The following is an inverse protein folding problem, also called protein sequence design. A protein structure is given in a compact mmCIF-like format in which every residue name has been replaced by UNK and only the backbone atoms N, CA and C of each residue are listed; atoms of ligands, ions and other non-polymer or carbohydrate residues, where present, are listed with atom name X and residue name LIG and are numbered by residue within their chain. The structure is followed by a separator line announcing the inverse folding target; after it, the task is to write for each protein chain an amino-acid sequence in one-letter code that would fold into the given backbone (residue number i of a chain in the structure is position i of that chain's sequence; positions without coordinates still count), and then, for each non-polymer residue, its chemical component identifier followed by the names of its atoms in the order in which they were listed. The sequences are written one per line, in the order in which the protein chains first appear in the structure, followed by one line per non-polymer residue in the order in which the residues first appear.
data_IF_644782437898
#
_entry.id   IF_644782437898
#
_cell.length_a   1.000
_cell.length_b   1.000
_cell.length_c   1.000
_cell.angle_alpha   90.00
_cell.angle_beta   90.00
_cell.angle_gamma   90.00
#
_symmetry.space_group_name_H-M   'P 1'
#
loop_
_entity.id
_entity.type
_entity.pdbx_description
1 polymer ?
#
# COMPACT_ATOMS: atom_id res chain seq x y z
N UNK A 1 29.48 -2.91 56.63
CA UNK A 1 28.87 -1.66 56.77
C UNK A 1 29.66 -0.75 55.69
N UNK A 2 29.45 -0.12 54.88
CA UNK A 2 29.67 0.53 53.36
C UNK A 2 29.69 -0.59 52.38
N UNK A 3 28.41 -0.48 51.03
CA UNK A 3 28.83 -0.62 50.04
C UNK A 3 29.79 -0.19 48.87
N UNK A 4 29.23 -0.37 48.05
CA UNK A 4 30.58 -0.78 46.99
C UNK A 4 29.47 -0.13 45.86
N UNK A 5 29.83 1.33 45.01
CA UNK A 5 29.46 2.33 43.80
C UNK A 5 29.28 1.25 42.55
N UNK A 6 28.23 0.98 42.32
CA UNK A 6 26.95 0.85 40.99
C UNK A 6 27.55 2.24 40.05
N UNK A 7 28.51 1.90 39.00
CA UNK A 7 28.11 2.47 38.17
C UNK A 7 27.02 2.03 36.51
N UNK A 8 25.86 2.67 36.60
CA UNK A 8 25.13 1.92 35.63
C UNK A 8 24.94 2.65 34.71
N UNK A 9 25.73 2.21 33.15
CA UNK A 9 25.70 2.89 32.08
C UNK A 9 24.19 3.05 31.58
N UNK A 10 23.48 3.64 31.45
CA UNK A 10 22.39 3.61 30.40
C UNK A 10 22.35 4.07 29.41
N UNK A 11 22.34 2.92 28.43
CA UNK A 11 22.26 3.28 26.83
C UNK A 11 20.74 4.68 26.24
N UNK A 12 21.34 5.71 25.90
CA UNK A 12 20.10 6.41 25.15
C UNK A 12 20.27 6.39 23.92
N UNK A 13 19.21 5.82 23.52
CA UNK A 13 18.52 5.98 22.34
C UNK A 13 17.66 7.05 21.98
N UNK A 14 18.62 8.01 21.43
CA UNK A 14 18.15 8.79 20.81
C UNK A 14 16.69 9.18 19.85
N UNK A 15 15.48 9.28 20.09
CA UNK A 15 14.14 9.59 18.82
C UNK A 15 14.36 11.17 18.94
N UNK A 16 14.45 11.82 17.77
CA UNK A 16 14.44 12.85 17.38
C UNK A 16 13.30 13.65 17.48
N UNK A 17 12.44 14.14 18.35
CA UNK A 17 11.37 14.91 18.17
C UNK A 17 11.36 16.61 18.04
N UNK A 18 11.43 17.08 16.72
CA UNK A 18 11.28 18.35 16.45
C UNK A 18 10.46 19.10 17.70
N UNK A 19 11.57 19.90 18.21
CA UNK A 19 10.68 21.24 19.33
C UNK A 19 10.26 22.39 18.32
N UNK A 20 9.15 22.51 18.53
CA UNK A 20 8.78 23.73 18.16
C UNK A 20 9.33 24.70 19.05
N UNK A 21 9.42 26.14 18.94
CA UNK A 21 10.06 27.10 19.72
C UNK A 21 8.50 28.04 20.66
N UNK A 22 9.00 27.51 21.60
CA UNK A 22 8.19 28.25 23.19
C UNK A 22 8.16 29.74 23.02
N UNK A 23 7.78 30.53 22.93
CA UNK A 23 7.49 31.91 24.13
C UNK A 23 6.96 32.28 25.00
N UNK A 24 7.41 32.91 26.42
CA UNK A 24 7.70 32.46 27.73
C UNK A 24 6.23 33.29 27.97
N UNK A 25 5.99 32.66 29.62
CA UNK A 25 4.92 33.04 30.24
C UNK A 25 4.80 33.91 30.98
N UNK A 26 3.26 34.61 31.01
CA UNK A 26 2.61 35.27 32.24
C UNK A 26 1.80 34.69 33.05
N UNK A 27 2.05 34.77 34.19
CA UNK A 27 1.40 34.24 35.41
C UNK A 27 -0.11 34.23 35.46
N UNK A 28 -1.02 33.43 36.47
CA UNK A 28 -2.11 33.56 37.23
C UNK A 28 -2.59 32.66 37.46
N UNK A 29 -2.33 31.84 39.06
CA UNK A 29 -3.08 30.83 39.36
C UNK A 29 -4.75 30.90 39.63
N UNK A 30 -5.55 30.35 39.49
CA UNK A 30 -6.93 30.15 39.75
C UNK A 30 -6.99 28.27 40.17
N UNK A 31 -7.55 28.38 41.82
CA UNK A 31 -8.13 27.88 41.59
C UNK A 31 -9.50 26.36 41.16
N UNK A 32 -9.45 25.53 41.59
CA UNK A 32 -10.48 24.45 41.16
C UNK A 32 -11.74 24.94 41.65
N UNK A 33 -12.71 25.40 40.73
CA UNK A 33 -14.42 25.44 40.87
C UNK A 33 -15.12 23.96 40.19
N UNK A 34 -15.12 23.36 40.62
CA UNK A 34 -16.92 22.40 40.09
C UNK A 34 -17.94 23.13 39.63
N UNK A 35 -18.02 23.38 38.41
CA UNK A 35 -18.87 23.63 37.60
C UNK A 35 -19.69 22.60 36.38
N UNK A 36 -21.03 22.53 36.93
CA UNK A 36 -21.90 21.84 36.54
C UNK A 36 -22.21 21.61 34.84
N UNK A 37 -22.37 20.75 34.26
CA UNK A 37 -22.22 20.06 32.79
C UNK A 37 -23.30 20.87 32.16
N UNK A 38 -23.02 21.43 30.69
CA UNK A 38 -24.18 21.73 30.12
C UNK A 38 -24.55 21.12 29.01
N UNK A 39 -26.13 20.59 29.16
CA UNK A 39 -26.72 19.97 28.42
C UNK A 39 -26.62 20.42 26.57
N UNK A 40 -26.75 19.46 25.51
CA UNK A 40 -27.11 19.72 24.54
C UNK A 40 -26.28 20.93 23.87
N UNK A 41 -25.26 20.75 23.14
CA UNK A 41 -25.35 21.66 21.44
C UNK A 41 -25.76 20.02 20.46
N UNK A 42 -26.60 19.62 19.78
CA UNK A 42 -26.82 18.99 18.85
C UNK A 42 -27.03 19.97 17.68
N UNK A 43 -25.31 20.62 17.65
CA UNK A 43 -25.25 21.79 16.19
C UNK A 43 -25.35 20.15 15.14
N UNK A 44 -26.13 19.32 14.93
CA UNK A 44 -25.92 18.76 13.54
C UNK A 44 -25.45 19.78 12.05
N UNK A 45 -24.14 19.79 11.83
CA UNK A 45 -23.75 20.64 10.38
C UNK A 45 -24.31 19.71 9.71
N UNK A 46 -24.99 20.41 8.72
CA UNK A 46 -25.39 19.59 7.80
C UNK A 46 -24.60 18.65 7.05
N UNK A 47 -24.57 17.36 7.40
CA UNK A 47 -23.99 15.89 6.75
C UNK A 47 -24.54 16.19 5.09
N UNK A 48 -23.70 16.16 4.43
CA UNK A 48 -23.43 16.18 3.13
C UNK A 48 -24.18 14.48 3.06
N UNK A 49 -25.24 14.84 2.08
CA UNK A 49 -26.08 13.38 2.05
C UNK A 49 -25.18 12.55 1.29
N UNK A 50 -24.54 11.63 2.09
CA UNK A 50 -23.63 9.83 1.71
C UNK A 50 -25.08 9.24 1.16
N UNK A 51 -25.12 8.76 -0.10
CA UNK A 51 -25.19 7.70 -1.03
C UNK A 51 -24.73 6.59 -1.15
N UNK A 52 -24.82 5.74 -0.47
CA UNK A 52 -23.47 4.44 -0.38
C UNK A 52 -24.03 3.50 -1.83
N UNK A 53 -24.85 3.70 -3.15
CA UNK A 53 -25.03 3.25 -3.74
C UNK A 53 -25.53 4.10 -5.05
N UNK A 54 -24.09 4.62 -5.52
CA UNK A 54 -24.54 5.47 -6.98
C UNK A 54 -23.40 5.33 -7.57
N UNK A 55 -23.43 6.00 -9.01
CA UNK A 55 -22.38 6.21 -10.22
C UNK A 55 -22.47 6.80 -10.84
N UNK A 56 -21.58 7.37 -11.72
CA UNK A 56 -21.69 8.15 -13.06
C UNK A 56 -20.65 7.14 -13.91
N UNK A 57 -20.91 7.35 -15.08
CA UNK A 57 -19.98 6.87 -16.05
C UNK A 57 -19.51 7.78 -17.03
N UNK A 58 -18.47 8.10 -17.80
CA UNK A 58 -17.88 8.70 -18.47
C UNK A 58 -16.99 7.78 -19.59
N UNK A 59 -17.39 8.49 -21.21
CA UNK A 59 -15.97 8.08 -22.24
C UNK A 59 -14.89 8.52 -22.53
N UNK A 60 -13.99 7.54 -22.77
CA UNK A 60 -12.86 8.55 -23.07
C UNK A 60 -11.97 7.57 -23.66
N UNK A 61 -10.49 8.15 -23.78
CA UNK A 61 -9.99 6.98 -24.58
C UNK A 61 -8.14 7.61 -24.45
N UNK A 62 -7.01 6.27 -24.32
CA UNK A 62 -5.91 6.43 -24.22
C UNK A 62 -4.80 5.66 -25.04
N UNK A 63 -4.06 5.92 -25.46
CA UNK A 63 -2.61 5.73 -26.41
C UNK A 63 -1.61 4.69 -25.81
N UNK A 64 -2.04 3.62 -25.71
CA UNK A 64 -1.04 2.84 -25.09
C UNK A 64 -0.58 1.65 -26.07
N UNK A 65 1.11 2.35 -25.72
CA UNK A 65 2.25 1.37 -26.84
C UNK A 65 2.12 1.76 -28.04
N UNK A 66 1.35 2.70 -28.36
CA UNK A 66 1.32 3.45 -29.99
C UNK A 66 -0.08 3.11 -30.65
N UNK A 67 -1.08 1.85 -29.30
CA UNK A 67 -2.51 1.54 -29.70
C UNK A 67 -3.54 2.51 -28.83
N UNK A 68 -4.55 2.97 -29.55
CA UNK A 68 -5.54 3.50 -29.10
C UNK A 68 -6.31 2.61 -28.51
N UNK A 69 -6.55 2.82 -26.94
CA UNK A 69 -7.54 2.44 -26.12
C UNK A 69 -8.58 2.82 -25.61
N UNK A 70 -10.39 3.26 -26.34
CA UNK A 70 -11.26 3.36 -26.14
C UNK A 70 -11.40 2.60 -24.86
N UNK A 71 -12.17 3.46 -23.98
CA UNK A 71 -12.82 2.92 -22.25
C UNK A 71 -13.90 3.74 -21.97
N UNK A 72 -14.42 2.98 -20.80
CA UNK A 72 -15.53 3.67 -20.07
C UNK A 72 -15.03 3.62 -18.49
N UNK A 73 -15.14 4.48 -18.39
CA UNK A 73 -14.99 5.51 -16.61
C UNK A 73 -16.18 5.47 -15.77
N UNK A 74 -16.49 4.44 -14.69
CA UNK A 74 -17.41 4.34 -13.77
C UNK A 74 -16.81 4.57 -12.59
N UNK A 75 -17.35 5.46 -12.13
CA UNK A 75 -17.00 5.66 -10.71
C UNK A 75 -18.35 6.21 -9.59
N UNK A 76 -18.07 6.16 -8.33
CA UNK A 76 -18.71 6.29 -7.09
C UNK A 76 -18.62 5.15 -5.75
N UNK A 77 -19.98 4.96 -5.15
CA UNK A 77 -20.58 4.07 -4.08
C UNK A 77 -20.99 3.31 -4.58
N UNK A 78 -20.46 1.88 -3.86
CA UNK A 78 -21.21 0.66 -4.03
C UNK A 78 -21.16 0.29 -2.81
N UNK A 79 -22.97 -0.41 -1.84
CA UNK A 79 -22.70 -0.86 -0.73
C UNK A 79 -22.40 -1.69 0.01
N UNK A 80 -21.72 -2.18 0.94
CA UNK A 80 -21.45 -3.30 1.82
C UNK A 80 -22.70 -3.42 2.96
N UNK A 81 -23.64 -4.67 3.14
CA UNK A 81 -24.47 -5.34 3.77
C UNK A 81 -24.65 -6.09 4.54
N UNK A 82 -24.50 -5.84 6.23
CA UNK A 82 -24.97 -6.91 6.90
C UNK A 82 -25.37 -8.53 6.18
N UNK A 83 -25.58 -9.10 7.55
CA UNK A 83 -26.11 -10.50 7.13
C UNK A 83 -27.78 -10.01 7.03
N UNK A 84 -28.11 -9.35 8.07
CA UNK A 84 -29.85 -8.71 7.42
C UNK A 84 -30.11 -8.19 5.61
N UNK A 85 -28.93 -7.95 5.01
CA UNK A 85 -29.08 -7.36 3.92
C UNK A 85 -29.47 -5.67 3.91
N UNK A 86 -29.09 -5.55 5.21
CA UNK A 86 -29.16 -4.00 5.83
C UNK A 86 -27.77 -2.79 5.07
N UNK A 87 -27.45 -1.66 4.12
CA UNK A 87 -26.18 -1.10 3.77
C UNK A 87 -25.27 -0.58 5.29
N UNK A 88 -24.32 -1.12 5.66
CA UNK A 88 -23.98 -0.54 6.64
C UNK A 88 -22.20 0.22 6.45
N UNK A 89 -21.75 0.24 5.29
CA UNK A 89 -21.54 1.21 4.33
C UNK A 89 -21.38 1.57 2.74
N UNK A 90 -20.69 2.28 2.59
CA UNK A 90 -20.49 2.47 1.35
C UNK A 90 -18.98 2.72 0.51
N UNK A 91 -18.45 2.15 -0.30
CA UNK A 91 -17.03 1.83 -0.78
C UNK A 91 -17.19 2.75 -1.82
N UNK A 92 -15.89 3.68 -1.88
CA UNK A 92 -15.95 4.68 -3.23
C UNK A 92 -15.58 3.59 -4.10
N UNK A 93 -15.37 3.37 -5.50
CA UNK A 93 -14.38 2.60 -6.75
C UNK A 93 -14.16 3.54 -7.86
N UNK A 94 -12.72 3.28 -8.53
CA UNK A 94 -12.74 3.66 -10.04
C UNK A 94 -12.90 2.60 -10.46
N UNK A 95 -13.87 2.25 -11.39
CA UNK A 95 -13.68 1.11 -12.35
C UNK A 95 -13.21 1.70 -14.35
N UNK A 96 -12.10 0.77 -14.80
CA UNK A 96 -12.10 0.92 -16.01
C UNK A 96 -12.31 -0.18 -16.72
N UNK A 97 -13.10 0.32 -18.22
CA UNK A 97 -13.49 -1.37 -19.09
C UNK A 97 -13.16 -0.76 -20.52
N UNK A 98 -12.47 -1.27 -21.16
CA UNK A 98 -12.13 -0.92 -22.39
C UNK A 98 -13.47 -1.48 -23.24
N UNK A 99 -14.04 -0.71 -23.93
CA UNK A 99 -15.33 -0.46 -24.61
C UNK A 99 -15.31 -0.59 -25.87
N UNK A 100 -14.33 -1.17 -26.48
CA UNK A 100 -14.25 -2.15 -28.15
C UNK A 100 -14.00 -3.35 -28.13
N UNK A 101 -13.72 -4.34 -26.78
CA UNK A 101 -13.94 -5.61 -26.65
C UNK A 101 -15.07 -6.43 -27.08
N UNK A 102 -15.62 -7.36 -27.92
CA UNK A 102 -15.80 -7.89 -28.02
C UNK A 102 -16.73 -9.51 -27.21
N UNK A 103 -15.54 -9.72 -26.94
CA UNK A 103 -15.69 -10.95 -25.87
C UNK A 103 -15.39 -10.81 -24.39
N UNK A 104 -15.87 -10.76 -23.48
CA UNK A 104 -15.53 -9.50 -21.82
C UNK A 104 -15.32 -11.11 -20.94
N UNK A 105 -15.24 -12.38 -21.75
CA UNK A 105 -15.08 -13.13 -20.50
C UNK A 105 -13.67 -13.45 -21.28
N UNK A 106 -12.93 -13.55 -21.85
CA UNK A 106 -11.62 -13.83 -22.14
C UNK A 106 -10.89 -12.85 -21.44
N UNK A 107 -11.28 -11.65 -21.42
CA UNK A 107 -10.55 -10.53 -20.57
C UNK A 107 -10.21 -10.55 -19.32
N UNK A 108 -9.36 -10.06 -18.64
CA UNK A 108 -9.32 -9.96 -17.39
C UNK A 108 -9.47 -9.26 -16.59
N UNK A 109 -10.21 -9.11 -15.52
CA UNK A 109 -10.64 -7.95 -14.37
C UNK A 109 -9.53 -8.11 -13.55
N UNK A 110 -8.58 -7.09 -12.91
CA UNK A 110 -7.57 -6.52 -12.06
C UNK A 110 -8.49 -5.78 -11.24
N UNK A 111 -8.30 -6.72 -9.64
CA UNK A 111 -8.85 -5.63 -8.23
C UNK A 111 -7.88 -5.52 -7.65
N UNK A 112 -7.74 -4.21 -7.54
CA UNK A 112 -6.46 -2.96 -7.31
C UNK A 112 -6.83 -2.93 -5.66
N UNK A 113 -5.88 -2.92 -5.18
CA UNK A 113 -5.91 -2.50 -3.43
C UNK A 113 -4.41 -1.54 -3.13
N UNK A 114 -4.76 -0.40 -2.88
CA UNK A 114 -3.75 0.17 -2.00
C UNK A 114 -2.76 0.12 -0.94
N UNK A 115 -2.07 0.18 -0.86
CA UNK A 115 -1.62 0.36 0.86
C UNK A 115 -2.01 1.61 1.41
N UNK A 116 -1.49 1.45 2.76
CA UNK A 116 -1.74 1.80 4.33
C UNK A 116 -1.75 1.33 5.24
N UNK A 117 -2.91 1.36 6.18
CA UNK A 117 -4.15 1.04 5.97
C UNK A 117 -5.21 1.77 4.95
N UNK A 118 -4.89 3.32 5.64
CA UNK A 118 -5.85 3.67 5.29
C UNK A 118 -5.83 4.82 4.14
N UNK A 119 -5.08 4.73 3.11
CA UNK A 119 -4.83 5.51 1.92
C UNK A 119 -5.25 5.11 0.73
N UNK A 120 -6.77 6.39 0.20
CA UNK A 120 -7.36 5.90 -1.09
C UNK A 120 -6.08 5.21 -2.13
N UNK A 121 -7.05 4.54 -3.34
CA UNK A 121 -6.41 3.94 -4.44
C UNK A 121 -5.55 4.79 -5.50
N UNK A 122 -5.13 6.20 -4.75
CA UNK A 122 -4.71 7.41 -5.64
C UNK A 122 -3.20 6.54 -6.60
N UNK A 123 -2.30 5.89 -5.39
CA UNK A 123 -1.05 5.53 -6.24
C UNK A 123 -0.98 4.55 -7.31
N UNK A 124 -2.27 3.23 -6.46
CA UNK A 124 -2.14 2.35 -7.94
C UNK A 124 -2.99 3.08 -9.02
N UNK A 125 -3.73 3.81 -9.22
CA UNK A 125 -4.93 4.54 -9.88
C UNK A 125 -4.16 5.41 -10.93
N UNK A 126 -3.62 6.43 -10.01
CA UNK A 126 -2.66 7.51 -10.74
C UNK A 126 -1.43 7.69 -10.87
N UNK A 127 -0.45 6.56 -10.55
CA UNK A 127 0.62 6.58 -10.31
C UNK A 127 1.43 4.96 -11.02
N UNK A 128 0.83 4.15 -11.07
CA UNK A 128 1.06 3.09 -11.84
C UNK A 128 -0.25 2.60 -12.71
N UNK A 129 -1.17 1.80 -13.00
CA UNK A 129 -1.57 0.62 -13.62
C UNK A 129 -2.80 1.68 -14.50
N UNK A 130 -3.62 2.87 -14.11
CA UNK A 130 -4.85 3.30 -14.85
C UNK A 130 -4.48 4.07 -15.77
N UNK A 131 -5.29 5.01 -16.60
CA UNK A 131 -5.18 5.83 -17.77
C UNK A 131 -4.32 6.88 -18.19
N UNK A 132 -4.37 7.07 -16.49
CA UNK A 132 -3.61 8.31 -16.56
C UNK A 132 -2.81 8.49 -15.19
N UNK A 133 -1.43 9.15 -15.40
CA UNK A 133 -0.50 9.48 -14.39
C UNK A 133 -0.82 11.38 -14.12
N UNK A 134 0.05 10.67 -12.63
CA UNK A 134 0.06 12.27 -12.30
C UNK A 134 1.49 13.17 -12.81
N UNK A 135 1.47 14.56 -12.97
CA UNK A 135 2.68 15.52 -13.22
C UNK A 135 3.64 15.48 -12.47
N UNK A 136 4.64 15.19 -12.83
CA UNK A 136 5.84 14.92 -11.45
C UNK A 136 7.23 14.73 -12.06
N UNK A 137 8.47 15.72 -11.53
CA UNK A 137 9.24 15.40 -11.76
C UNK A 137 9.81 14.00 -11.83
N UNK A 138 11.48 13.84 -11.95
CA UNK A 138 12.34 12.67 -11.71
C UNK A 138 12.55 12.13 -10.63
N UNK A 139 12.34 12.98 -9.38
CA UNK A 139 12.86 12.71 -7.74
C UNK A 139 11.56 12.51 -7.66
N UNK A 140 9.82 12.87 -8.66
CA UNK A 140 8.52 12.28 -7.67
C UNK A 140 8.07 13.48 -7.23
N UNK A 141 8.02 14.74 -7.20
CA UNK A 141 7.33 16.04 -6.87
C UNK A 141 6.84 16.60 -7.80
N UNK A 142 5.14 16.96 -7.07
CA UNK A 142 4.32 17.47 -8.18
C UNK A 142 4.76 18.92 -8.78
N UNK A 143 4.64 18.80 -10.08
CA UNK A 143 4.86 19.74 -11.33
C UNK A 143 3.43 20.71 -11.44
N UNK A 144 3.90 22.20 -11.60
CA UNK A 144 2.98 23.29 -11.78
C UNK A 144 2.88 23.48 -12.83
N UNK A 145 2.17 23.37 -13.51
CA UNK A 145 0.79 23.53 -13.06
C UNK A 145 0.18 22.30 -12.49
N UNK A 146 -0.14 21.85 -11.35
CA UNK A 146 -0.64 20.79 -11.14
C UNK A 146 -1.70 20.09 -12.22
N UNK A 147 -1.32 18.81 -12.09
CA UNK A 147 -2.65 18.18 -13.24
C UNK A 147 -2.23 16.37 -13.44
N UNK A 148 -2.99 16.41 -14.25
CA UNK A 148 -2.14 14.83 -14.65
C UNK A 148 -1.96 14.61 -16.30
N UNK A 149 -1.01 13.60 -16.77
CA UNK A 149 -1.36 12.96 -18.07
C UNK A 149 -1.81 12.44 -18.94
N UNK A 150 -1.65 11.55 -19.65
CA UNK A 150 -2.27 10.23 -19.79
C UNK A 150 -1.19 8.91 -20.12
N UNK A 151 -1.69 7.87 -19.28
CA UNK A 151 -0.29 6.72 -19.48
C UNK A 151 -0.57 5.99 -20.30
N UNK A 152 0.49 5.90 -21.04
CA UNK A 152 1.06 5.17 -22.21
C UNK A 152 1.81 3.87 -22.00
N UNK A 153 1.38 3.36 -20.18
CA UNK A 153 1.90 2.40 -20.01
C UNK A 153 0.73 1.52 -18.78
N UNK A 154 -0.41 1.88 -19.19
CA UNK A 154 -1.61 1.67 -18.57
C UNK A 154 -1.86 0.18 -18.80
N UNK A 155 -2.51 -0.38 -18.06
CA UNK A 155 -3.08 -1.82 -18.74
C UNK A 155 -3.95 -2.01 -19.07
N UNK A 156 -4.50 -1.32 -19.40
CA UNK A 156 -5.87 -1.05 -19.88
C UNK A 156 -5.75 -1.73 -21.62
N UNK A 157 -4.52 -1.72 -21.98
CA UNK A 157 -4.35 -2.53 -23.63
C UNK A 157 -5.03 -4.34 -23.11
N UNK A 158 -4.26 -5.13 -22.20
CA UNK A 158 -4.58 -6.18 -22.19
C UNK A 158 -5.34 -6.43 -20.78
N UNK A 159 -6.01 -5.67 -19.45
CA UNK A 159 -7.30 -5.97 -18.53
C UNK A 159 -7.81 -4.94 -18.19
N UNK A 160 -9.38 -5.17 -17.44
CA UNK A 160 -9.97 -4.21 -16.99
C UNK A 160 -9.77 -3.90 -16.16
N UNK A 161 -10.00 -2.88 -15.23
CA UNK A 161 -9.04 -2.78 -13.53
C UNK A 161 -10.45 -2.29 -12.92
N UNK A 162 -10.48 -2.43 -11.03
CA UNK A 162 -11.50 -1.51 -10.36
C UNK A 162 -10.49 -1.49 -9.18
N UNK A 163 -10.19 -0.13 -9.01
CA UNK A 163 -9.86 0.19 -8.03
C UNK A 163 -10.84 0.77 -6.67
N UNK A 164 -10.55 0.31 -5.23
CA UNK A 164 -11.51 -0.11 -4.41
C UNK A 164 -10.86 0.66 -3.32
N UNK A 165 -11.68 1.35 -3.06
CA UNK A 165 -11.06 2.20 -1.36
C UNK A 165 -12.12 1.29 -0.29
N UNK A 166 -11.32 1.00 0.83
CA UNK A 166 -11.67 0.14 1.71
C UNK A 166 -12.41 1.14 2.56
N UNK A 167 -13.53 0.91 3.25
CA UNK A 167 -14.06 1.59 4.49
C UNK A 167 -13.11 2.53 4.97
N UNK A 168 -13.63 3.77 5.27
CA UNK A 168 -12.72 5.20 6.28
C UNK A 168 -11.37 5.66 5.08
N UNK A 169 -11.46 5.40 3.94
CA UNK A 169 -10.28 5.63 2.68
C UNK A 169 -11.12 6.47 1.86
N UNK A 170 -10.29 7.41 1.18
CA UNK A 170 -11.39 8.07 0.21
C UNK A 170 -12.22 8.92 0.40
N UNK A 171 -13.45 8.21 -0.51
CA UNK A 171 -14.84 8.49 -0.31
C UNK A 171 -15.39 7.86 0.38
N UNK A 172 -15.15 6.43 0.90
CA UNK A 172 -15.83 5.40 1.32
C UNK A 172 -16.25 5.51 2.85
N UNK A 173 -17.53 5.41 3.02
CA UNK A 173 -17.81 5.87 4.82
C UNK A 173 -18.53 4.54 4.72
N UNK A 174 -18.85 4.25 6.43
CA UNK A 174 -19.88 3.85 7.05
C UNK A 174 -21.26 4.70 6.80
N UNK A 175 -22.29 4.25 6.48
CA UNK A 175 -23.70 4.41 6.71
C UNK A 175 -24.38 5.63 7.59
N UNK A 176 -23.67 5.33 9.37
CA UNK A 176 -23.76 5.98 10.24
C UNK A 176 -22.78 5.68 11.47
N UNK A 177 -22.66 6.50 12.34
CA UNK A 177 -21.52 6.11 13.42
C UNK A 177 -21.75 5.01 14.54
N UNK A 178 -23.03 4.81 14.37
CA UNK A 178 -23.55 3.76 15.05
C UNK A 178 -22.99 2.11 14.17
N UNK A 179 -22.75 1.74 13.67
CA UNK A 179 -22.48 1.13 12.61
C UNK A 179 -21.16 0.57 13.57
N UNK A 180 -20.93 -0.88 14.04
CA UNK A 180 -19.42 -1.27 14.95
C UNK A 180 -18.43 -1.33 14.05
N UNK A 181 -17.51 -0.35 14.23
CA UNK A 181 -15.89 -0.11 13.89
C UNK A 181 -15.44 -1.78 13.40
N UNK A 182 -15.77 -1.90 14.25
CA UNK A 182 -15.38 -4.29 14.34
C UNK A 182 -15.77 -4.44 13.22
N UNK A 183 -16.55 -4.23 12.73
CA UNK A 183 -17.61 -4.76 11.30
C UNK A 183 -16.17 -4.48 10.04
N UNK A 184 -15.34 -3.55 10.20
CA UNK A 184 -14.03 -3.08 9.02
C UNK A 184 -13.09 -3.21 9.42
N UNK A 185 -12.70 -2.68 10.96
CA UNK A 185 -11.17 -2.73 11.29
C UNK A 185 -10.40 -4.13 12.11
N UNK A 186 -9.89 -4.43 11.26
CA UNK A 186 -8.85 -5.73 11.61
C UNK A 186 -8.93 -6.71 10.26
N UNK A 187 -7.75 -7.39 10.46
CA UNK A 187 -7.54 -7.80 9.44
C UNK A 187 -8.72 -9.20 8.63
N UNK A 188 -8.88 -9.30 9.40
CA UNK A 188 -9.85 -10.46 8.85
C UNK A 188 -11.09 -9.77 8.48
N UNK A 189 -11.63 -8.97 9.43
CA UNK A 189 -12.55 -8.05 9.11
C UNK A 189 -12.93 -7.32 8.02
N UNK A 190 -11.47 -6.99 7.23
CA UNK A 190 -11.29 -6.10 6.59
C UNK A 190 -11.81 -6.73 5.30
N UNK A 191 -10.65 -8.14 5.13
CA UNK A 191 -10.71 -8.97 4.24
C UNK A 191 -12.20 -9.76 4.31
N UNK A 192 -13.31 -10.35 5.06
CA UNK A 192 -14.51 -10.60 4.71
C UNK A 192 -15.02 -9.62 4.30
N UNK A 193 -15.61 -8.09 4.83
CA UNK A 193 -16.71 -6.90 4.02
C UNK A 193 -15.98 -7.03 2.72
N UNK A 194 -14.78 -6.74 2.35
CA UNK A 194 -14.41 -7.07 0.59
C UNK A 194 -14.50 -8.19 -0.13
N UNK A 195 -14.70 -9.48 0.35
CA UNK A 195 -15.01 -10.22 -0.12
C UNK A 195 -15.92 -10.48 -0.60
N UNK A 196 -17.31 -10.04 0.48
CA UNK A 196 -18.66 -9.76 0.04
C UNK A 196 -18.97 -8.97 -0.91
N UNK A 197 -18.12 -7.58 -1.04
CA UNK A 197 -18.22 -6.76 -1.68
C UNK A 197 -17.43 -6.92 -3.36
N UNK A 198 -16.65 -7.46 -3.60
CA UNK A 198 -16.11 -8.30 -5.01
C UNK A 198 -17.04 -9.04 -5.28
N UNK A 199 -17.69 -9.62 -4.73
CA UNK A 199 -18.86 -11.05 -5.56
C UNK A 199 -20.39 -9.80 -5.81
N UNK A 200 -20.33 -8.82 -4.78
CA UNK A 200 -21.37 -7.63 -5.48
C UNK A 200 -20.96 -7.15 -6.68
N UNK A 201 -20.00 -6.62 -6.97
CA UNK A 201 -19.19 -5.97 -7.79
C UNK A 201 -19.16 -7.01 -8.92
N UNK A 202 -18.73 -8.02 -9.10
CA UNK A 202 -18.40 -8.78 -10.28
C UNK A 202 -19.50 -9.41 -10.76
N UNK A 203 -20.58 -9.66 -9.98
CA UNK A 203 -22.46 -9.95 -10.37
C UNK A 203 -22.69 -8.76 -10.94
N UNK A 204 -22.79 -7.76 -10.48
CA UNK A 204 -23.34 -6.30 -10.83
C UNK A 204 -22.94 -6.26 -12.37
N UNK A 205 -21.77 -6.20 -12.47
CA UNK A 205 -20.81 -6.27 -13.92
C UNK A 205 -20.40 -6.98 -15.11
N UNK A 206 -21.37 -8.27 -14.77
CA UNK A 206 -21.21 -9.65 -15.16
C UNK A 206 -20.24 -9.70 -15.55
N UNK A 207 -19.34 -10.09 -14.54
CA UNK A 207 -17.67 -10.50 -14.80
C UNK A 207 -17.49 -11.43 -14.02
N UNK A 208 -18.20 -12.35 -14.07
CA UNK A 208 -18.22 -13.73 -13.64
C UNK A 208 -17.05 -14.50 -14.78
N UNK A 209 -17.08 -14.92 -15.59
CA UNK A 209 -16.30 -15.46 -16.96
C UNK A 209 -14.82 -14.95 -17.24
N UNK A 210 -15.06 -13.87 -16.63
CA UNK A 210 -13.67 -12.91 -16.94
C UNK A 210 -12.86 -13.82 -15.73
N UNK A 211 -11.45 -13.97 -16.17
CA UNK A 211 -10.18 -14.26 -15.53
C UNK A 211 -9.95 -13.31 -14.18
N UNK A 212 -10.06 -13.69 -12.81
CA UNK A 212 -9.91 -12.43 -11.83
C UNK A 212 -8.81 -12.43 -11.54
N UNK A 213 -7.41 -11.28 -11.24
CA UNK A 213 -6.45 -11.38 -10.72
C UNK A 213 -6.54 -10.34 -9.76
N UNK A 214 -6.11 -10.55 -8.29
CA UNK A 214 -5.87 -9.21 -7.24
C UNK A 214 -4.84 -8.63 -7.68
N UNK A 215 -4.27 -7.79 -7.41
CA UNK A 215 -3.20 -7.04 -7.27
C UNK A 215 -3.23 -5.94 -5.46
N UNK A 216 -2.51 -5.71 -5.05
CA UNK A 216 -1.93 -4.80 -3.82
C UNK A 216 -0.40 -4.54 -3.56
N UNK A 217 -0.47 -3.37 -3.14
CA UNK A 217 0.43 -2.44 -3.17
C UNK A 217 0.87 -2.60 -1.34
N UNK A 218 2.22 -2.21 -0.72
CA UNK A 218 2.33 -2.11 0.38
C UNK A 218 1.23 -3.08 1.37
N UNK A 219 0.43 -2.35 2.44
CA UNK A 219 -0.54 -3.30 3.26
C UNK A 219 -1.47 -3.66 2.60
N UNK A 220 -1.59 -3.41 0.77
CA UNK A 220 -2.98 -3.87 0.38
C UNK A 220 -2.05 -5.44 -0.23
N UNK A 221 -0.95 -5.63 -0.23
CA UNK A 221 -0.46 -7.00 -0.26
C UNK A 221 -1.10 -8.20 0.65
N UNK A 222 -1.32 -7.21 1.94
CA UNK A 222 -1.38 -8.62 3.04
C UNK A 222 -3.29 -8.45 2.58
N UNK A 223 -4.20 -7.48 2.45
CA UNK A 223 -5.25 -7.50 1.90
C UNK A 223 -5.23 -8.70 0.64
N UNK A 224 -4.86 -8.65 -0.47
CA UNK A 224 -4.94 -9.41 -1.60
C UNK A 224 -4.80 -10.50 -1.07
N UNK A 225 -3.33 -11.12 -0.36
CA UNK A 225 -3.54 -12.33 -0.07
C UNK A 225 -4.37 -13.19 1.04
N UNK A 226 -4.89 -12.37 1.76
CA UNK A 226 -6.04 -13.08 2.59
C UNK A 226 -7.38 -13.46 1.68
N UNK A 227 -7.77 -11.76 0.77
CA UNK A 227 -8.94 -12.09 0.01
C UNK A 227 -8.63 -13.21 -1.36
N UNK A 228 -7.54 -13.37 -1.38
CA UNK A 228 -7.54 -15.21 -2.10
C UNK A 228 -8.26 -16.21 -1.69
N UNK A 229 -7.76 -16.54 -0.16
CA UNK A 229 -8.88 -17.31 0.52
C UNK A 229 -9.94 -16.91 0.63
N UNK A 230 -9.96 -16.06 1.23
CA UNK A 230 -11.94 -15.69 1.56
C UNK A 230 -12.83 -15.76 0.04
N UNK A 231 -12.44 -15.34 -0.56
CA UNK A 231 -12.94 -15.28 -2.14
C UNK A 231 -13.06 -16.82 -2.56
N UNK A 232 -12.77 -17.73 -2.29
CA UNK A 232 -12.44 -19.17 -2.80
C UNK A 232 -13.44 -19.86 -1.65
N UNK A 233 -12.59 -19.63 -0.39
CA UNK A 233 -13.73 -20.40 0.29
C UNK A 233 -15.46 -20.08 0.86
N UNK A 234 -15.03 -18.59 0.90
CA UNK A 234 -16.39 -18.10 1.55
C UNK A 234 -17.56 -17.12 0.27
N UNK A 235 -17.29 -17.00 -0.95
CA UNK A 235 -17.57 -16.50 -1.78
C UNK A 235 -17.90 -17.28 -3.23
N UNK A 236 -17.24 -18.33 -3.15
CA UNK A 236 -16.80 -19.46 -4.20
C UNK A 236 -16.47 -19.05 -5.71
N UNK A 237 -15.61 -18.40 -5.49
CA UNK A 237 -15.11 -17.10 -6.28
C UNK A 237 -13.22 -17.71 -6.36
N UNK A 238 -13.09 -17.96 -7.48
CA UNK A 238 -11.78 -18.43 -7.90
C UNK A 238 -10.83 -17.22 -8.52
N UNK A 239 -9.98 -17.23 -8.44
CA UNK A 239 -8.59 -16.37 -8.51
C UNK A 239 -7.86 -17.21 -9.66
N UNK A 240 -7.45 -16.24 -10.54
CA UNK A 240 -6.48 -16.61 -11.75
C UNK A 240 -4.34 -16.21 -11.65
N UNK A 241 -4.45 -15.51 -10.58
CA UNK A 241 -3.59 -15.06 -9.76
C UNK A 241 -3.24 -13.94 -8.63
N UNK A 242 -2.22 -14.00 -7.84
CA UNK A 242 -2.09 -12.86 -7.30
C UNK A 242 -1.05 -11.68 -7.36
N UNK A 243 -0.71 -11.02 -7.37
CA UNK A 243 0.29 -9.64 -7.50
C UNK A 243 0.79 -9.09 -6.47
N UNK A 244 1.83 -8.98 -5.71
CA UNK A 244 2.12 -8.33 -4.71
C UNK A 244 3.22 -7.65 -5.20
N UNK A 245 2.92 -5.91 -5.02
CA UNK A 245 3.70 -4.39 -5.03
C UNK A 245 4.19 -4.46 -3.87
N UNK A 246 5.56 -4.31 -3.78
CA UNK A 246 6.51 -4.44 -2.24
C UNK A 246 5.39 -4.77 -1.02
N UNK A 247 5.53 -6.04 -1.04
CA UNK A 247 4.82 -6.77 -0.35
C UNK A 247 5.58 -6.13 1.74
N UNK A 248 4.43 -6.38 1.94
CA UNK A 248 4.30 -6.27 4.44
C UNK A 248 5.16 -7.41 4.11
N UNK A 249 5.50 -7.39 5.51
CA UNK A 249 5.94 -9.01 6.22
C UNK A 249 4.78 -9.95 6.31
N UNK A 250 3.75 -9.52 5.46
CA UNK A 250 2.49 -10.34 5.13
C UNK A 250 2.37 -11.80 6.91
N UNK A 251 3.00 -11.43 7.73
CA UNK A 251 3.17 -12.12 9.03
C UNK A 251 4.16 -13.18 8.85
N UNK A 252 4.89 -12.47 7.83
CA UNK A 252 6.33 -14.01 7.90
C UNK A 252 7.08 -13.42 8.65
N UNK A 253 7.67 -14.32 10.02
CA UNK A 253 8.83 -13.82 10.56
C UNK A 253 10.21 -13.91 9.97
N UNK A 254 11.29 -13.50 10.11
CA UNK A 254 12.59 -13.34 9.15
C UNK A 254 13.36 -13.62 10.12
N UNK A 255 14.80 -14.17 10.48
CA UNK A 255 15.93 -13.85 11.78
C UNK A 255 15.83 -12.37 11.50
N UNK A 256 16.78 -11.90 12.17
CA UNK A 256 17.30 -10.51 12.63
C UNK A 256 18.99 -10.31 11.49
N UNK A 257 19.13 -12.02 11.22
CA UNK A 257 20.43 -11.59 10.24
C UNK A 257 19.94 -12.38 8.41
N UNK A 258 18.89 -12.19 8.61
CA UNK A 258 17.82 -12.55 7.34
C UNK A 258 17.42 -10.91 7.21
N UNK A 259 17.12 -10.27 7.52
CA UNK A 259 16.55 -9.26 7.50
C UNK A 259 17.44 -7.80 7.81
N UNK A 260 18.67 -8.31 8.03
CA UNK A 260 20.17 -7.33 8.01
C UNK A 260 20.95 -7.42 6.39
N UNK A 261 20.64 -8.75 6.12
CA UNK A 261 21.47 -9.25 4.83
C UNK A 261 21.02 -8.83 3.61
N UNK A 262 19.25 -9.19 3.46
CA UNK A 262 18.98 -9.52 2.16
C UNK A 262 18.34 -8.00 2.02
N UNK A 263 19.19 -7.28 2.64
CA UNK A 263 18.66 -5.84 2.17
C UNK A 263 19.44 -5.41 1.13
N UNK A 264 20.83 -5.90 1.31
CA UNK A 264 22.16 -5.54 -0.02
C UNK A 264 22.15 -5.73 -1.27
N UNK A 265 21.27 -6.78 -2.23
CA UNK A 265 20.81 -6.50 -3.43
C UNK A 265 20.52 -5.37 -3.84
N UNK A 266 19.25 -4.43 -2.93
CA UNK A 266 18.50 -3.52 -3.21
C UNK A 266 19.46 -2.44 -3.27
N UNK A 267 20.37 -2.27 -2.09
CA UNK A 267 21.44 -1.04 -1.91
C UNK A 267 22.13 -0.77 -3.00
N UNK A 268 22.50 -2.37 -3.58
CA UNK A 268 23.74 -2.43 -4.73
C UNK A 268 22.84 -2.15 -6.14
N UNK A 269 21.74 -2.34 -6.20
CA UNK A 269 20.96 -1.49 -7.32
C UNK A 269 20.83 -0.33 -7.35
N UNK A 270 20.80 0.28 -6.22
CA UNK A 270 20.51 1.66 -5.62
C UNK A 270 21.96 2.74 -6.19
N UNK A 271 23.13 1.79 -5.69
CA UNK A 271 24.06 2.33 -5.61
C UNK A 271 24.41 2.25 -7.30
N UNK A 272 24.28 0.85 -8.01
CA UNK A 272 24.40 1.26 -9.56
C UNK A 272 23.85 2.16 -10.11
N UNK A 273 22.18 2.29 -9.60
CA UNK A 273 21.21 3.43 -10.25
C UNK A 273 22.10 4.54 -10.82
N UNK A 274 22.86 5.19 -9.18
CA UNK A 274 23.08 6.79 -8.88
C UNK A 274 24.42 6.67 -8.77
N UNK A 275 24.81 6.00 -9.66
CA UNK A 275 26.64 5.71 -10.17
C UNK A 275 27.61 6.01 -9.10
N UNK A 276 27.24 5.40 -7.95
CA UNK A 276 28.41 5.07 -6.90
C UNK A 276 28.91 3.84 -6.53
N UNK A 277 29.25 2.92 -7.75
CA UNK A 277 29.85 1.86 -7.23
C UNK A 277 31.09 2.18 -8.25
N UNK A 278 32.50 1.73 -7.37
CA UNK A 278 33.81 1.72 -8.56
C UNK A 278 33.25 0.91 -9.86
N UNK A 279 34.44 1.79 -10.78
CA UNK A 279 34.48 1.66 -12.25
C UNK A 279 33.97 0.55 -12.79
N UNK A 280 34.44 -0.55 -12.03
CA UNK A 280 34.57 -2.16 -12.91
C UNK A 280 32.97 -2.59 -12.55
N UNK A 281 32.33 -2.10 -11.61
CA UNK A 281 31.38 -2.81 -11.06
C UNK A 281 30.04 -2.01 -11.98
N UNK A 282 30.53 -0.32 -12.02
CA UNK A 282 29.59 0.29 -12.81
C UNK A 282 29.32 0.23 -14.28
N UNK A 283 30.69 -0.52 -14.57
CA UNK A 283 30.51 -0.93 -16.16
C UNK A 283 29.26 -2.18 -16.63
N UNK A 284 29.62 -2.67 -15.39
CA UNK A 284 28.46 -4.11 -15.94
C UNK A 284 27.08 -3.95 -15.82
N UNK A 285 26.25 -4.40 -16.39
CA UNK A 285 24.74 -4.32 -16.41
C UNK A 285 24.30 -5.00 -15.42
N UNK A 286 22.88 -4.16 -15.20
CA UNK A 286 23.00 -4.43 -13.67
C UNK A 286 22.44 -6.08 -13.73
N UNK A 287 21.44 -6.56 -15.18
CA UNK A 287 21.52 -7.92 -14.80
C UNK A 287 22.47 -8.83 -14.35
N UNK A 288 23.60 -8.47 -14.77
CA UNK A 288 24.86 -9.18 -14.55
C UNK A 288 25.72 -9.01 -13.18
N UNK A 289 25.59 -7.47 -12.56
CA UNK A 289 26.05 -7.68 -11.41
C UNK A 289 25.16 -8.20 -10.16
N UNK A 290 24.14 -8.10 -10.09
CA UNK A 290 23.40 -8.47 -8.83
C UNK A 290 23.11 -10.12 -8.58
N UNK A 291 23.32 -10.70 -9.46
CA UNK A 291 23.46 -12.34 -9.40
C UNK A 291 24.78 -12.38 -8.04
N UNK A 292 25.93 -11.28 -8.37
CA UNK A 292 26.88 -11.76 -7.71
C UNK A 292 27.39 -11.24 -6.38
N UNK A 293 25.99 -9.93 -6.50
CA UNK A 293 25.84 -9.33 -5.05
C UNK A 293 24.92 -10.62 -4.38
N UNK A 294 23.57 -10.94 -4.85
CA UNK A 294 22.91 -12.39 -4.12
C UNK A 294 24.10 -13.02 -4.01
N UNK A 295 24.65 -13.96 -4.15
CA UNK A 295 25.42 -14.88 -4.33
C UNK A 295 26.71 -14.61 -2.94
N UNK A 296 27.27 -13.17 -3.13
CA UNK A 296 27.80 -12.57 -1.75
C UNK A 296 26.88 -12.82 -0.42
N UNK A 297 25.59 -12.03 -0.81
CA UNK A 297 24.79 -11.90 0.40
C UNK A 297 24.29 -13.02 0.98
N UNK A 298 23.85 -14.21 0.67
CA UNK A 298 23.40 -15.79 0.89
C UNK A 298 24.69 -16.45 1.18
N UNK A 299 25.54 -16.79 -0.04
CA UNK A 299 26.93 -17.58 0.68
C UNK A 299 28.17 -16.89 1.65
N UNK A 300 28.28 -15.55 1.81
CA UNK A 300 28.94 -14.50 2.59
C UNK A 300 28.43 -14.11 3.41
N UNK A 301 27.80 -13.09 3.66
CA UNK A 301 27.21 -12.04 4.39
C UNK A 301 26.25 -12.97 5.41
N UNK A 302 25.17 -13.28 4.66
CA UNK A 302 24.21 -14.30 5.81
C UNK A 302 24.79 -14.95 7.22
N UNK A 303 25.57 -15.91 6.73
CA UNK A 303 26.26 -16.67 7.58
C UNK A 303 27.26 -15.57 8.54
N UNK A 304 28.46 -14.62 8.00
CA UNK A 304 29.00 -13.75 8.61
C UNK A 304 27.73 -12.84 9.69
N UNK A 305 26.79 -12.47 9.30
CA UNK A 305 25.93 -11.92 10.65
C UNK A 305 25.65 -12.61 11.40
N UNK A 306 25.31 -14.31 10.85
CA UNK A 306 24.25 -15.18 11.88
C UNK A 306 25.85 -15.24 12.90
N UNK A 307 27.23 -15.32 12.61
CA UNK A 307 28.37 -15.83 13.73
C UNK A 307 28.08 -14.37 14.63
N UNK A 308 27.71 -13.06 14.43
CA UNK A 308 27.67 -11.87 15.08
C UNK A 308 28.87 -11.49 15.73
N UNK A 309 29.17 -12.11 17.29
CA UNK A 309 30.40 -11.32 17.97
C UNK A 309 31.45 -12.56 18.00
N UNK A 310 31.43 -13.99 17.73
CA UNK A 310 32.17 -15.15 17.05
C UNK A 310 33.26 -15.18 15.62
N UNK A 311 32.31 -13.82 14.95
CA UNK A 311 33.23 -13.46 13.65
C UNK A 311 34.78 -13.16 13.78
N UNK A 312 35.97 -13.28 13.61
CA UNK A 312 37.20 -13.16 13.62
C UNK A 312 37.26 -12.01 13.05
N UNK A 313 38.54 -11.25 13.42
CA UNK A 313 38.58 -10.08 12.68
C UNK A 313 38.64 -9.99 11.57
N UNK A 314 39.88 -10.52 11.22
CA UNK A 314 39.96 -10.49 9.82
C UNK A 314 39.33 -10.73 8.61
N UNK A 315 37.90 -12.28 9.03
CA UNK A 315 36.74 -12.12 8.29
C UNK A 315 35.72 -10.92 8.14
N UNK A 316 35.61 -10.89 9.04
CA UNK A 316 35.15 -9.10 9.73
C UNK A 316 35.23 -8.00 8.90
N UNK A 317 36.62 -7.67 8.77
CA UNK A 317 37.29 -6.45 7.67
C UNK A 317 37.05 -7.10 6.32
N UNK A 318 36.79 -8.67 5.96
CA UNK A 318 36.64 -8.63 4.44
C UNK A 318 35.77 -8.55 4.14
N UNK A 319 34.55 -8.93 5.11
CA UNK A 319 32.83 -9.34 4.90
C UNK A 319 32.69 -7.77 4.64
N UNK A 320 32.98 -6.65 5.52
CA UNK A 320 33.16 -4.98 5.61
C UNK A 320 33.03 -4.27 4.33
N UNK A 321 34.65 -4.78 3.86
CA UNK A 321 34.98 -4.38 2.70
C UNK A 321 34.25 -4.63 1.28
N UNK A 322 33.67 -6.33 1.21
CA UNK A 322 33.04 -6.84 -0.05
C UNK A 322 31.86 -6.01 0.46
N UNK A 323 30.93 -5.64 1.29
CA UNK A 323 29.80 -5.06 1.46
C UNK A 323 30.19 -3.49 0.86
N UNK A 324 30.89 -2.76 1.24
CA UNK A 324 31.10 -1.36 0.88
C UNK A 324 31.38 -1.22 -0.52
N UNK A 325 32.05 -2.54 -1.39
CA UNK A 325 32.45 -2.43 -2.84
C UNK A 325 31.32 -2.74 -3.74
N UNK A 326 30.03 -3.13 -2.93
CA UNK A 326 28.87 -3.47 -3.83
C UNK A 326 27.93 -2.06 -2.96
N UNK A 327 27.98 -1.60 -2.62
CA UNK A 327 26.60 -0.24 -2.07
C UNK A 327 27.63 0.78 -1.82
#
# INVERSE_FOLDING_TARGET
MKKPLLLAAALLVGSYLTHAQQRPAGGGERQASTSTAPSKDDKSGESIPFNPDSFVVTESEVTIKGQRVPYKATTGTMPVFDEGGKAIAGLFYMYYERSDVKDRGTRPLIISFNGGPGTASVWMHMAYTGPVLLNIDDEGYPLQPYGYKKNPYSILDVADIVFIDPVNTGYSRPVSKDVPTSKFFGVNADIKYLAEWIRTFVTRNNRWDSPKYLIGESYGTTRVSGLSLELQSNQWMYINGVILVSPTTLGIERGEASEAALKVPYCAATAWYHKKLPADLQKKDLTDFLPEVENFTINELLPAVSMGGFLDDAKRKAIAAKLARYT
#
